data_IF_448245863811
#
_entry.id   IF_448245863811
#
_cell.length_a   1.000
_cell.length_b   1.000
_cell.length_c   1.000
_cell.angle_alpha   90.00
_cell.angle_beta   90.00
_cell.angle_gamma   90.00
#
_symmetry.space_group_name_H-M   'P 1'
#
loop_
_entity.id
_entity.type
_entity.pdbx_description
1 polymer ?
#
# COMPACT_ATOMS: atom_id res chain seq x y z
N UNK A 1 -49.69 20.09 -17.29
CA UNK A 1 -48.58 19.61 -17.71
C UNK A 1 -47.14 20.03 -16.84
N UNK A 2 -47.07 21.19 -16.58
CA UNK A 2 -46.13 21.89 -15.84
C UNK A 2 -45.70 20.98 -14.85
N UNK A 3 -46.55 20.67 -14.05
CA UNK A 3 -46.14 19.94 -12.22
C UNK A 3 -46.39 18.55 -12.55
N UNK A 4 -46.79 17.50 -13.87
CA UNK A 4 -46.40 16.46 -13.81
C UNK A 4 -45.09 16.10 -14.49
N UNK A 5 -44.62 16.90 -14.90
CA UNK A 5 -42.99 16.83 -15.56
C UNK A 5 -42.33 17.53 -14.31
N UNK A 6 -42.24 18.01 -13.94
CA UNK A 6 -41.81 18.36 -12.40
C UNK A 6 -41.45 16.93 -11.04
N UNK A 7 -42.87 16.40 -10.95
CA UNK A 7 -43.03 15.12 -10.51
C UNK A 7 -42.29 14.01 -10.94
N UNK A 8 -42.00 13.51 -12.61
CA UNK A 8 -41.68 12.86 -12.81
C UNK A 8 -39.94 12.72 -13.40
N UNK A 9 -39.60 14.15 -12.92
CA UNK A 9 -38.32 14.21 -13.00
C UNK A 9 -36.99 13.80 -12.73
N UNK A 10 -37.46 13.58 -11.36
CA UNK A 10 -36.47 12.99 -10.12
C UNK A 10 -36.59 11.48 -10.51
N UNK A 11 -37.46 10.63 -10.72
CA UNK A 11 -37.47 9.57 -11.58
C UNK A 11 -36.93 9.21 -12.28
N UNK A 12 -37.00 9.99 -13.48
CA UNK A 12 -36.19 10.05 -14.66
C UNK A 12 -34.66 10.11 -14.67
N UNK A 13 -34.10 10.81 -13.69
CA UNK A 13 -32.83 11.20 -13.49
C UNK A 13 -32.49 9.87 -12.79
N UNK A 14 -32.91 9.40 -12.05
CA UNK A 14 -32.60 8.63 -10.64
C UNK A 14 -32.32 7.07 -11.92
N UNK A 15 -33.47 7.05 -12.69
CA UNK A 15 -33.33 5.76 -13.47
C UNK A 15 -32.20 5.65 -14.11
N UNK A 16 -32.19 7.00 -14.80
CA UNK A 16 -30.95 7.59 -16.23
C UNK A 16 -29.14 7.06 -15.19
N UNK A 17 -29.34 7.49 -13.90
CA UNK A 17 -28.02 7.38 -13.91
C UNK A 17 -28.13 6.39 -13.03
N UNK A 18 -29.04 5.16 -12.48
CA UNK A 18 -28.95 3.84 -12.42
C UNK A 18 -28.13 2.96 -13.59
N UNK A 19 -28.93 3.45 -14.62
CA UNK A 19 -28.50 2.94 -15.29
C UNK A 19 -27.06 2.82 -16.34
N UNK A 20 -26.69 4.40 -15.93
CA UNK A 20 -25.60 4.67 -16.68
C UNK A 20 -24.34 4.00 -15.44
N UNK A 21 -24.78 3.54 -14.20
CA UNK A 21 -23.88 2.87 -13.38
C UNK A 21 -23.94 1.26 -13.40
N UNK A 22 -25.25 0.68 -13.83
CA UNK A 22 -24.61 -0.26 -14.41
C UNK A 22 -24.49 -0.62 -15.87
N UNK A 23 -24.41 0.38 -16.92
CA UNK A 23 -24.15 0.03 -17.85
C UNK A 23 -22.25 -0.15 -18.28
N UNK A 24 -21.48 1.38 -16.67
CA UNK A 24 -20.69 1.33 -16.93
C UNK A 24 -19.47 0.15 -16.05
N UNK A 25 -20.24 -0.52 -15.78
CA UNK A 25 -20.00 -1.80 -14.58
C UNK A 25 -19.48 -0.93 -12.85
N UNK A 26 -20.17 0.28 -12.69
CA UNK A 26 -19.28 0.99 -11.21
C UNK A 26 -19.95 0.47 -10.24
N UNK A 27 -19.74 0.05 -9.53
CA UNK A 27 -20.03 -0.61 -8.48
C UNK A 27 -19.93 0.54 -6.94
N UNK A 28 -20.64 0.27 -5.80
CA UNK A 28 -20.54 0.98 -4.76
C UNK A 28 -19.27 0.43 -4.28
N UNK A 29 -17.71 1.46 -3.61
CA UNK A 29 -16.95 0.50 -3.08
C UNK A 29 -17.31 0.67 -1.56
N UNK A 30 -16.65 -0.88 -1.18
CA UNK A 30 -16.51 -0.91 0.17
C UNK A 30 -15.49 -0.53 1.16
N UNK A 31 -15.66 0.07 2.18
CA UNK A 31 -14.89 0.05 3.43
C UNK A 31 -14.07 -0.84 4.16
N UNK A 32 -13.26 -1.00 4.81
CA UNK A 32 -12.44 -2.14 5.50
C UNK A 32 -13.35 -2.77 6.36
N UNK A 33 -14.56 -1.79 7.48
CA UNK A 33 -15.33 -2.46 7.70
C UNK A 33 -16.01 -3.70 7.78
N UNK A 34 -16.45 -3.57 6.08
CA UNK A 34 -17.24 -4.32 5.36
C UNK A 34 -16.81 -5.49 4.55
N UNK A 35 -15.43 -5.05 3.87
CA UNK A 35 -14.37 -5.90 2.90
C UNK A 35 -13.50 -6.74 3.91
N UNK A 36 -13.29 -6.46 5.52
CA UNK A 36 -11.90 -6.86 6.09
C UNK A 36 -10.30 -6.35 5.15
N UNK A 37 -9.66 -6.60 5.68
CA UNK A 37 -8.45 -6.03 5.65
C UNK A 37 -7.55 -5.64 6.55
N UNK A 38 -6.59 -4.72 6.50
CA UNK A 38 -5.80 -4.07 7.45
C UNK A 38 -5.92 -2.46 7.97
N UNK A 39 -5.62 -2.31 9.05
CA UNK A 39 -6.01 -0.69 9.50
C UNK A 39 -3.88 -1.10 10.04
N UNK A 40 -3.45 0.47 9.40
CA UNK A 40 -1.91 0.27 9.77
C UNK A 40 -2.11 1.90 10.06
N UNK A 41 -1.96 2.23 11.66
CA UNK A 41 -1.16 3.74 11.93
C UNK A 41 0.34 3.43 11.96
N UNK A 42 1.11 4.49 11.23
CA UNK A 42 2.36 4.58 10.88
C UNK A 42 2.41 5.94 11.41
N UNK A 43 3.93 6.20 12.20
CA UNK A 43 3.81 7.40 12.59
C UNK A 43 5.60 7.86 12.75
N UNK A 44 5.57 9.08 12.00
CA UNK A 44 6.71 9.69 12.00
C UNK A 44 7.84 10.19 13.26
N UNK A 45 9.10 10.67 13.00
CA UNK A 45 9.46 11.07 14.03
C UNK A 45 8.98 12.66 14.41
N UNK A 46 9.11 12.83 15.65
CA UNK A 46 8.64 13.92 15.91
C UNK A 46 9.65 15.32 15.30
N UNK A 47 8.55 16.32 15.18
CA UNK A 47 9.04 17.48 14.53
C UNK A 47 9.71 17.62 13.21
N UNK A 48 8.78 15.95 12.22
CA UNK A 48 8.80 15.87 11.07
C UNK A 48 8.33 17.09 10.04
N UNK A 49 8.28 17.56 8.87
CA UNK A 49 7.75 18.62 7.77
C UNK A 49 6.85 18.10 7.39
N UNK A 50 5.27 18.28 7.48
CA UNK A 50 3.97 18.19 7.12
C UNK A 50 4.29 17.77 5.28
N UNK A 51 5.24 18.53 5.04
CA UNK A 51 5.68 18.26 3.66
C UNK A 51 6.16 16.87 3.27
N UNK A 52 6.94 16.69 4.13
CA UNK A 52 7.83 15.10 3.51
C UNK A 52 6.67 14.02 3.74
N UNK A 53 5.39 14.15 4.88
CA UNK A 53 4.62 13.05 5.06
C UNK A 53 4.00 13.18 3.96
N UNK A 54 3.62 14.12 3.41
CA UNK A 54 2.12 14.53 2.24
C UNK A 54 3.21 13.61 1.28
N UNK A 55 4.49 13.90 0.96
CA UNK A 55 5.68 12.71 -0.09
C UNK A 55 5.50 11.34 0.11
N UNK A 56 5.78 11.16 1.29
CA UNK A 56 5.64 10.11 1.67
C UNK A 56 4.38 8.86 1.55
N UNK A 57 3.20 9.70 1.66
CA UNK A 57 1.74 9.22 2.01
C UNK A 57 1.94 8.84 -0.09
N UNK A 58 1.95 9.51 -0.67
CA UNK A 58 2.10 9.49 -2.16
C UNK A 58 2.90 8.83 -2.70
N UNK A 59 4.61 8.36 -2.30
CA UNK A 59 5.19 7.03 -2.43
C UNK A 59 4.28 6.10 -2.10
N UNK A 60 3.79 5.72 -0.97
CA UNK A 60 2.95 4.77 -0.36
C UNK A 60 1.74 4.00 -1.25
N UNK A 61 1.05 5.11 -1.25
CA UNK A 61 -0.14 5.14 -2.63
C UNK A 61 0.28 4.12 -3.52
N UNK A 62 1.28 4.70 -4.10
CA UNK A 62 1.91 3.87 -5.10
C UNK A 62 2.55 2.98 -5.15
N UNK A 63 2.99 2.63 -4.32
CA UNK A 63 3.87 1.24 -3.79
C UNK A 63 2.97 0.38 -4.00
N UNK A 64 1.40 0.56 -3.07
CA UNK A 64 0.96 0.05 -2.53
C UNK A 64 -0.42 -0.57 -4.22
N UNK A 65 -0.61 0.55 -4.58
CA UNK A 65 -1.15 0.24 -6.37
C UNK A 65 -0.37 -0.69 -7.14
N UNK A 66 0.89 -0.56 -7.24
CA UNK A 66 1.67 -1.68 -8.20
C UNK A 66 1.76 -3.30 -6.86
N UNK A 67 1.65 -3.48 -6.21
CA UNK A 67 1.50 -4.57 -5.36
C UNK A 67 0.33 -5.40 -6.21
N UNK A 68 -0.82 -4.81 -6.73
CA UNK A 68 -1.92 -5.40 -7.37
C UNK A 68 -3.40 -6.42 -6.81
N UNK A 69 -3.02 -6.44 -5.35
CA UNK A 69 -3.80 -7.03 -4.31
C UNK A 69 -4.70 -5.89 -3.55
N UNK A 70 -4.51 -4.74 -3.71
CA UNK A 70 -5.38 -3.82 -3.23
C UNK A 70 -6.39 -3.34 -3.83
N UNK A 71 -7.35 -2.93 -3.78
CA UNK A 71 -8.16 -2.32 -4.95
C UNK A 71 -8.42 -0.82 -4.69
N UNK A 72 -8.11 -0.38 -3.61
CA UNK A 72 -8.12 0.83 -3.62
C UNK A 72 -7.93 1.41 -1.67
N UNK A 73 -6.17 1.57 -2.08
CA UNK A 73 -5.72 2.28 -0.25
C UNK A 73 -6.09 2.61 -0.15
N UNK A 74 -6.92 3.52 1.51
CA UNK A 74 -7.20 4.65 2.19
C UNK A 74 -6.18 5.13 2.60
N UNK A 75 -5.17 5.85 2.52
CA UNK A 75 -4.09 6.26 3.00
C UNK A 75 -4.85 7.90 3.43
N UNK A 76 -4.52 8.36 4.65
CA UNK A 76 -4.76 9.32 5.70
C UNK A 76 -3.96 10.24 6.44
N UNK A 77 -3.34 11.82 6.37
CA UNK A 77 -2.55 12.04 7.76
C UNK A 77 -3.68 12.03 8.91
N UNK A 78 -2.78 11.40 9.59
CA UNK A 78 -3.82 11.27 10.94
C UNK A 78 -3.18 12.22 12.23
N UNK A 79 -4.00 13.58 12.15
CA UNK A 79 -2.42 14.15 13.73
C UNK A 79 -1.63 15.09 12.67
N UNK A 80 -0.66 15.44 13.73
CA UNK A 80 0.45 16.12 13.09
C UNK A 80 1.84 15.19 12.79
N UNK A 81 2.08 14.31 12.65
CA UNK A 81 2.93 12.81 12.42
C UNK A 81 2.60 11.74 12.42
N UNK A 82 1.31 11.12 11.79
CA UNK A 82 1.03 9.79 11.94
C UNK A 82 0.45 9.98 10.76
N UNK A 83 0.07 8.60 10.03
CA UNK A 83 -0.69 8.56 8.67
C UNK A 83 -1.21 6.70 8.92
N UNK A 84 -2.44 7.18 8.66
CA UNK A 84 -3.52 5.86 8.84
C UNK A 84 -3.62 5.72 7.21
N UNK A 85 -3.13 3.96 7.65
CA UNK A 85 -3.42 2.83 6.41
C UNK A 85 -4.21 2.36 5.90
N UNK A 86 -5.26 2.61 5.33
CA UNK A 86 -6.32 1.08 5.25
C UNK A 86 -6.42 0.49 4.08
N UNK A 87 -6.44 -0.44 4.01
CA UNK A 87 -6.08 -1.97 2.97
C UNK A 87 -7.23 -2.66 3.12
N UNK A 88 -8.65 -2.59 2.32
CA UNK A 88 -9.52 -2.89 2.12
C UNK A 88 -9.32 -4.29 0.87
N UNK A 89 -9.70 -5.34 1.80
CA UNK A 89 -9.74 -6.89 0.87
C UNK A 89 -8.02 -7.58 0.67
N UNK A 90 -7.39 -6.81 1.26
CA UNK A 90 -5.93 -7.79 1.11
C UNK A 90 -5.92 -8.76 1.99
N UNK A 91 -5.18 -9.50 0.90
CA UNK A 91 -5.44 -11.30 1.22
C UNK A 91 -3.66 -11.72 1.73
N UNK A 92 -2.57 -11.09 1.30
CA UNK A 92 -1.48 -11.28 2.46
C UNK A 92 -1.02 -9.49 2.90
N UNK A 93 -0.97 -10.32 3.92
CA UNK A 93 -1.39 -9.12 5.22
C UNK A 93 0.05 -8.49 5.44
N UNK A 94 0.49 -9.27 5.55
CA UNK A 94 2.37 -9.34 5.62
C UNK A 94 2.87 -8.41 4.84
N UNK A 95 2.86 -9.07 3.56
CA UNK A 95 3.57 -8.39 1.99
C UNK A 95 2.95 -7.14 2.14
N UNK A 96 1.99 -6.32 2.42
CA UNK A 96 1.08 -5.38 2.86
C UNK A 96 2.17 -4.43 3.78
N UNK A 97 2.28 -4.88 4.62
CA UNK A 97 3.06 -4.30 5.97
C UNK A 97 4.23 -3.95 5.64
N UNK A 98 4.64 -5.06 5.04
CA UNK A 98 6.15 -4.90 4.54
C UNK A 98 6.46 -3.63 3.62
N UNK A 99 5.94 -3.57 2.25
CA UNK A 99 5.70 -2.60 1.48
C UNK A 99 5.46 -1.25 2.45
N UNK A 100 4.59 -0.84 3.04
CA UNK A 100 4.72 0.24 3.79
C UNK A 100 5.32 0.35 4.75
N UNK A 101 6.05 -0.62 5.36
CA UNK A 101 6.99 -0.11 6.76
C UNK A 101 8.67 0.11 6.46
N UNK A 102 9.23 -0.39 4.53
CA UNK A 102 10.35 -0.15 4.70
C UNK A 102 10.56 1.03 3.99
N UNK A 103 11.52 1.89 4.46
CA UNK A 103 11.65 3.05 3.88
C UNK A 103 12.35 2.81 2.44
N UNK A 104 13.09 1.99 2.00
CA UNK A 104 13.64 1.20 0.69
C UNK A 104 14.70 2.89 0.48
N UNK A 105 15.65 3.06 1.73
CA UNK A 105 16.68 3.35 1.43
C UNK A 105 17.99 2.94 0.48
N UNK A 106 18.06 2.50 -0.78
CA UNK A 106 19.15 2.57 -1.55
C UNK A 106 20.05 3.13 -1.76
N UNK A 107 21.12 2.69 -1.62
CA UNK A 107 22.81 3.09 -1.78
C UNK A 107 23.40 1.81 -2.41
N UNK A 108 24.32 2.40 -3.26
CA UNK A 108 25.61 1.54 -4.00
C UNK A 108 26.93 1.82 -3.29
N UNK A 109 27.81 1.27 -3.43
CA UNK A 109 28.78 1.77 -2.50
C UNK A 109 29.64 0.47 -2.38
N UNK A 110 31.00 1.00 -3.07
CA UNK A 110 32.32 0.31 -3.05
C UNK A 110 33.06 -0.46 -1.60
N UNK A 111 32.78 -1.84 -1.53
CA UNK A 111 33.16 -2.26 -0.71
C UNK A 111 34.90 -2.04 -0.57
N UNK A 112 35.13 -1.99 0.61
CA UNK A 112 36.43 -1.52 0.94
C UNK A 112 37.39 -2.88 1.68
N UNK A 113 36.73 -3.73 2.71
CA UNK A 113 36.79 -4.98 3.12
C UNK A 113 35.49 -5.69 3.46
N UNK A 114 35.74 -6.84 3.53
CA UNK A 114 34.69 -7.60 3.90
C UNK A 114 35.84 -8.82 4.85
N UNK A 115 35.37 -8.14 6.10
CA UNK A 115 35.88 -9.31 6.96
C UNK A 115 35.10 -10.63 7.77
N UNK A 116 34.82 -11.54 6.84
CA UNK A 116 34.57 -12.63 7.28
C UNK A 116 35.58 -12.46 8.93
N UNK A 117 34.75 -12.43 10.00
CA UNK A 117 34.70 -12.77 11.39
C UNK A 117 36.24 -13.92 11.09
N UNK A 118 37.56 -13.00 11.15
CA UNK A 118 38.21 -14.14 11.54
C UNK A 118 38.34 -15.08 12.82
N UNK A 119 37.45 -16.49 12.24
CA UNK A 119 37.25 -17.47 13.29
C UNK A 119 36.22 -17.11 14.21
N UNK A 120 35.54 -16.37 14.31
CA UNK A 120 33.64 -16.31 14.30
C UNK A 120 32.72 -16.87 13.65
N UNK A 121 32.31 -18.29 14.05
CA UNK A 121 31.40 -18.72 13.74
C UNK A 121 29.97 -17.97 14.17
N UNK A 122 29.23 -17.09 13.66
CA UNK A 122 28.35 -16.43 14.77
C UNK A 122 27.11 -17.62 14.27
N UNK A 123 26.87 -18.51 15.49
CA UNK A 123 26.03 -18.85 15.49
C UNK A 123 24.43 -18.03 15.60
N UNK A 124 23.86 -17.73 14.97
CA UNK A 124 22.91 -16.24 15.00
C UNK A 124 21.65 -17.12 15.38
N UNK A 125 21.67 -16.95 16.84
CA UNK A 125 20.51 -17.50 18.18
C UNK A 125 19.44 -16.51 17.36
N UNK A 126 18.53 -16.84 16.57
CA UNK A 126 16.96 -16.70 16.37
C UNK A 126 16.68 -16.79 17.82
N UNK A 127 16.44 -16.18 18.48
CA UNK A 127 15.36 -16.53 20.09
C UNK A 127 13.87 -15.91 18.73
N UNK A 128 13.58 -16.54 19.19
CA UNK A 128 11.31 -16.32 19.31
C UNK A 128 11.31 -15.14 19.77
N UNK A 129 10.85 -14.05 18.69
CA UNK A 129 10.08 -13.16 18.98
C UNK A 129 8.58 -13.61 19.87
N UNK A 130 8.75 -12.64 20.75
CA UNK A 130 7.55 -12.96 21.84
C UNK A 130 6.03 -12.25 21.02
N UNK A 131 6.24 -11.47 20.59
CA UNK A 131 5.61 -10.56 19.57
C UNK A 131 4.98 -11.11 18.40
N UNK A 132 5.88 -11.24 17.33
CA UNK A 132 5.68 -12.07 16.53
C UNK A 132 6.66 -13.48 16.29
N UNK A 133 6.00 -14.43 16.57
CA UNK A 133 6.48 -15.69 16.53
C UNK A 133 7.25 -16.54 15.27
N UNK A 134 6.62 -15.62 13.84
CA UNK A 134 7.09 -16.27 12.58
C UNK A 134 8.30 -15.11 12.05
N UNK A 135 8.58 -13.82 12.74
CA UNK A 135 9.88 -13.52 12.78
C UNK A 135 10.71 -13.47 14.09
N UNK A 136 11.65 -14.45 14.16
CA UNK A 136 12.14 -14.64 14.68
C UNK A 136 13.60 -12.94 15.21
N UNK A 137 13.51 -12.63 16.15
CA UNK A 137 14.35 -11.25 16.82
C UNK A 137 15.98 -11.81 16.08
N UNK A 138 16.51 -11.32 15.13
CA UNK A 138 17.74 -10.99 14.78
C UNK A 138 18.92 -10.90 15.84
N UNK A 139 19.53 -11.60 17.05
CA UNK A 139 20.39 -11.28 17.92
C UNK A 139 21.58 -10.95 17.32
N UNK A 140 22.52 -9.93 17.27
CA UNK A 140 23.91 -9.81 17.10
C UNK A 140 24.60 -10.10 17.88
N UNK A 141 25.70 -11.21 18.43
CA UNK A 141 25.86 -12.09 19.84
C UNK A 141 26.58 -10.53 20.71
N UNK A 142 26.36 -10.56 21.57
CA UNK A 142 27.00 -9.26 22.78
C UNK A 142 28.54 -9.48 22.38
N UNK A 143 28.98 -8.30 22.37
CA UNK A 143 30.58 -7.98 21.59
C UNK A 143 30.88 -7.76 20.46
N UNK A 144 30.18 -8.13 19.23
CA UNK A 144 30.35 -7.69 18.10
C UNK A 144 30.36 -6.21 17.69
N UNK A 145 29.00 -5.35 18.54
CA UNK A 145 28.62 -4.28 18.34
C UNK A 145 30.11 -3.29 19.22
N UNK A 146 30.89 -4.01 19.90
CA UNK A 146 32.13 -3.31 21.08
C UNK A 146 33.60 -3.29 20.02
N UNK A 147 33.64 -4.49 19.24
CA UNK A 147 35.17 -4.95 18.83
C UNK A 147 34.77 -4.54 16.73
N UNK A 148 33.71 -4.15 16.96
CA UNK A 148 33.46 -3.50 15.08
C UNK A 148 33.13 -1.70 14.86
N UNK A 149 32.80 -1.31 16.38
CA UNK A 149 31.80 -0.04 16.09
C UNK A 149 30.89 -0.35 14.68
N UNK A 150 30.29 -1.09 14.75
CA UNK A 150 28.80 -1.59 13.92
C UNK A 150 28.25 -0.38 14.23
N UNK A 151 27.95 0.68 13.65
CA UNK A 151 27.12 1.99 13.83
C UNK A 151 25.46 1.12 12.85
N UNK A 152 24.70 1.13 13.61
CA UNK A 152 23.28 0.61 12.60
C UNK A 152 22.84 1.79 12.09
N UNK A 153 23.50 3.29 11.94
CA UNK A 153 23.36 4.32 11.12
C UNK A 153 23.98 3.71 9.67
N UNK A 154 23.43 3.50 9.06
CA UNK A 154 23.99 3.71 7.33
C UNK A 154 24.22 5.60 7.39
N UNK A 155 25.13 5.83 7.05
CA UNK A 155 25.74 7.34 6.78
C UNK A 155 25.97 7.30 5.02
N UNK A 156 25.30 7.53 4.45
CA UNK A 156 25.63 7.64 2.68
C UNK A 156 27.03 7.99 2.40
N UNK A 157 27.29 9.87 3.41
CA UNK A 157 28.52 10.17 2.86
C UNK A 157 29.55 9.95 3.77
N UNK A 158 29.77 8.70 4.51
CA UNK A 158 30.57 8.21 5.33
C UNK A 158 31.09 6.82 5.29
N UNK A 159 32.53 6.42 5.55
CA UNK A 159 32.96 4.65 5.90
C UNK A 159 31.62 4.42 6.94
N UNK A 160 30.84 3.26 6.14
CA UNK A 160 30.06 2.31 7.35
C UNK A 160 30.32 0.83 7.59
N UNK A 161 30.00 0.48 8.60
CA UNK A 161 30.14 -0.77 8.61
C UNK A 161 28.71 -1.71 8.93
N UNK A 162 28.26 -2.27 7.78
CA UNK A 162 26.76 -2.92 7.45
C UNK A 162 27.16 -4.01 7.43
N UNK A 163 25.83 -4.89 8.00
CA UNK A 163 25.78 -6.33 8.05
C UNK A 163 25.00 -6.65 6.80
N UNK A 164 25.60 -7.69 5.83
CA UNK A 164 24.43 -8.57 4.62
C UNK A 164 25.13 -10.50 5.10
N UNK A 165 23.85 -10.82 4.69
CA UNK A 165 24.21 -12.49 4.57
C UNK A 165 24.94 -12.56 2.84
N UNK A 166 25.74 -13.26 2.69
CA UNK A 166 26.18 -13.53 1.84
C UNK A 166 26.33 -15.12 1.75
N UNK A 167 25.55 -16.20 0.55
CA UNK A 167 26.19 -17.41 0.61
C UNK A 167 25.49 -18.65 1.88
N UNK A 168 24.42 -17.60 2.45
CA UNK A 168 23.69 -18.12 4.24
C UNK A 168 24.57 -17.63 5.39
N UNK A 169 25.35 -16.78 4.91
CA UNK A 169 26.72 -16.74 6.46
C UNK A 169 26.29 -14.93 6.82
N UNK A 170 26.61 -14.82 7.51
CA UNK A 170 26.54 -13.31 7.85
C UNK A 170 28.12 -12.37 7.69
N UNK A 171 27.84 -11.67 7.00
CA UNK A 171 29.20 -11.03 6.51
C UNK A 171 29.37 -9.55 7.17
N UNK A 172 29.92 -9.04 7.67
CA UNK A 172 30.21 -7.11 7.62
C UNK A 172 31.17 -6.49 6.92
N UNK A 173 30.65 -5.76 6.45
CA UNK A 173 31.34 -5.20 5.20
C UNK A 173 31.37 -3.75 5.37
N UNK A 174 32.71 -3.44 5.26
CA UNK A 174 33.24 -1.96 4.89
C UNK A 174 33.21 -1.44 4.16
N UNK A 175 31.89 -0.60 3.80
CA UNK A 175 31.37 -0.01 2.91
C UNK A 175 32.27 1.82 2.56
N UNK A 176 32.82 2.18 1.79
CA UNK A 176 32.74 3.55 1.54
C UNK A 176 31.53 4.35 1.29
N UNK A 177 31.54 5.60 0.85
CA UNK A 177 30.91 6.84 0.69
C UNK A 177 29.55 5.98 -0.28
N UNK A 178 28.87 6.47 -0.47
CA UNK A 178 27.32 6.06 -1.47
C UNK A 178 28.01 6.56 -2.81
N UNK A 179 27.95 5.95 -3.90
CA UNK A 179 28.31 5.91 -5.37
C UNK A 179 27.14 6.53 -5.87
N UNK A 180 26.37 5.83 -5.56
CA UNK A 180 24.68 5.60 -6.23
C UNK A 180 23.73 5.53 -5.50
N UNK A 181 22.55 6.29 -5.09
CA UNK A 181 21.18 6.37 -4.15
C UNK A 181 20.05 5.90 -5.20
N UNK A 182 19.01 5.61 -4.22
CA UNK A 182 17.87 5.57 -5.39
C UNK A 182 17.05 6.01 -6.36
N UNK A 183 17.27 7.41 -5.75
CA UNK A 183 17.03 8.72 -6.43
C UNK A 183 18.23 8.64 -8.09
N UNK A 184 18.96 7.93 -8.14
CA UNK A 184 19.60 7.70 -9.20
C UNK A 184 19.25 6.91 -10.42
N UNK A 185 18.06 5.69 -9.58
CA UNK A 185 17.13 4.57 -10.27
C UNK A 185 15.93 5.20 -11.75
N UNK A 186 15.90 5.15 -12.45
CA UNK A 186 14.75 5.28 -13.58
C UNK A 186 13.61 4.02 -13.42
N UNK A 187 14.21 3.03 -13.28
CA UNK A 187 13.45 1.62 -13.46
C UNK A 187 13.75 0.62 -12.53
N UNK A 188 12.96 -0.38 -12.15
CA UNK A 188 13.30 -1.25 -11.34
C UNK A 188 12.55 -2.96 -11.99
N UNK A 189 13.02 -3.64 -12.36
CA UNK A 189 12.43 -4.73 -12.73
C UNK A 189 12.72 -6.36 -12.37
N UNK A 190 11.38 -7.42 -11.37
CA UNK A 190 11.93 -8.29 -11.08
C UNK A 190 12.07 -9.51 -12.51
N UNK A 191 12.94 -10.15 -12.96
CA UNK A 191 12.78 -11.06 -14.23
C UNK A 191 13.71 -12.44 -13.74
N UNK A 192 13.66 -13.37 -14.67
CA UNK A 192 14.20 -14.91 -14.00
C UNK A 192 14.94 -15.31 -14.95
N UNK A 193 16.07 -14.68 -15.53
CA UNK A 193 16.81 -15.41 -16.51
C UNK A 193 17.55 -16.41 -15.68
N UNK A 194 18.20 -18.08 -16.12
CA UNK A 194 19.11 -18.78 -16.10
C UNK A 194 18.27 -19.79 -14.75
N UNK A 195 17.40 -19.11 -14.16
CA UNK A 195 16.80 -20.12 -13.18
C UNK A 195 16.95 -19.49 -12.06
N UNK A 196 17.55 -17.98 -11.72
CA UNK A 196 17.39 -17.51 -10.73
C UNK A 196 16.79 -16.04 -10.38
N UNK A 197 16.27 -15.86 -9.53
CA UNK A 197 15.64 -14.28 -9.96
C UNK A 197 16.28 -13.20 -9.82
N UNK A 198 16.65 -12.11 -10.41
CA UNK A 198 17.08 -10.81 -10.48
C UNK A 198 16.30 -9.68 -10.72
N UNK A 199 16.79 -9.08 -9.72
CA UNK A 199 16.16 -7.44 -10.01
C UNK A 199 16.59 -6.33 -11.24
N UNK A 200 16.48 -6.47 -12.37
CA UNK A 200 17.21 -6.07 -13.39
C UNK A 200 16.89 -3.75 -13.22
N UNK A 201 17.61 -3.35 -12.61
CA UNK A 201 17.94 -1.94 -12.26
C UNK A 201 17.95 -0.40 -14.08
N UNK A 202 17.65 -0.12 -14.12
CA UNK A 202 17.80 0.96 -14.83
C UNK A 202 18.11 2.15 -14.76
N UNK A 203 18.99 2.89 -15.04
CA UNK A 203 19.84 4.11 -14.12
C UNK A 203 19.38 5.59 -15.01
N UNK A 204 19.02 6.39 -13.92
CA UNK A 204 18.87 7.43 -14.99
C UNK A 204 20.19 8.10 -15.75
N UNK A 205 19.39 8.79 -17.12
CA UNK A 205 21.12 9.12 -18.19
C UNK A 205 21.96 10.18 -17.45
N UNK A 206 21.44 11.12 -16.50
CA UNK A 206 22.15 11.57 -15.80
C UNK A 206 23.52 10.85 -14.54
N UNK A 207 23.13 9.60 -14.23
CA UNK A 207 23.83 8.97 -13.15
C UNK A 207 24.37 7.34 -13.55
N UNK A 208 24.16 7.51 -14.98
CA UNK A 208 24.98 6.05 -15.85
C UNK A 208 26.76 6.63 -15.98
N UNK A 209 27.16 7.57 -15.75
CA UNK A 209 28.71 8.22 -15.87
C UNK A 209 28.97 7.83 -14.51
N UNK A 210 28.22 8.23 -13.14
CA UNK A 210 28.84 7.79 -11.86
C UNK A 210 29.09 6.69 -12.04
N UNK A 211 27.54 5.35 -12.37
CA UNK A 211 27.86 3.99 -12.56
C UNK A 211 29.22 3.64 -13.34
N UNK A 212 29.38 4.18 -14.43
CA UNK A 212 30.34 3.57 -15.34
C UNK A 212 31.72 4.09 -14.61
N UNK A 213 31.64 5.47 -13.69
CA UNK A 213 33.35 5.84 -12.66
C UNK A 213 33.22 4.96 -12.20
N UNK A 214 32.20 4.45 -11.32
CA UNK A 214 32.44 3.52 -10.17
C UNK A 214 32.84 2.21 -10.74
N UNK A 215 32.34 1.51 -11.91
CA UNK A 215 32.44 0.48 -11.84
C UNK A 215 34.28 0.36 -12.52
N UNK A 216 34.42 1.17 -13.47
CA UNK A 216 36.02 1.59 -13.76
C UNK A 216 36.94 1.22 -12.39
N UNK A 217 36.84 2.39 -11.40
CA UNK A 217 37.53 2.24 -10.16
C UNK A 217 37.54 0.51 -9.47
N UNK A 218 36.43 -0.23 -9.58
CA UNK A 218 36.55 -1.57 -8.88
C UNK A 218 37.00 -2.01 -9.58
N UNK A 219 36.65 -2.11 -10.99
CA UNK A 219 37.55 -3.14 -12.64
C UNK A 219 39.16 -3.07 -12.34
N UNK A 220 39.50 -1.89 -11.44
CA UNK A 220 40.94 -1.74 -11.39
C UNK A 220 41.61 -2.57 -10.26
N UNK A 221 40.85 -2.80 -9.30
CA UNK A 221 40.97 -3.47 -7.91
C UNK A 221 41.17 -4.73 -8.00
N UNK A 222 41.08 -5.58 -7.16
CA UNK A 222 41.08 -7.12 -6.73
C UNK A 222 40.43 -7.47 -5.54
N UNK A 223 40.07 -8.75 -5.17
CA UNK A 223 39.38 -9.70 -4.27
C UNK A 223 38.33 -8.73 -3.71
N UNK A 224 37.99 -8.54 -2.24
CA UNK A 224 37.18 -7.98 -1.77
C UNK A 224 36.55 -6.54 -2.66
N UNK A 225 37.79 -5.47 -2.47
CA UNK A 225 37.70 -4.32 -3.09
C UNK A 225 37.62 -4.45 -4.51
N UNK A 226 36.90 -5.35 -5.24
CA UNK A 226 36.29 -4.94 -6.84
C UNK A 226 34.88 -6.05 -6.48
N UNK A 227 34.01 -5.73 -5.27
CA UNK A 227 32.35 -5.74 -5.47
C UNK A 227 31.60 -4.36 -5.18
N UNK A 228 31.12 -4.39 -5.46
CA UNK A 228 30.09 -3.60 -5.36
C UNK A 228 28.95 -3.54 -4.39
N UNK A 229 28.77 -3.24 -3.27
CA UNK A 229 27.73 -3.54 -2.22
C UNK A 229 26.45 -2.61 -2.32
N UNK A 230 25.11 -3.51 -2.88
CA UNK A 230 23.50 -2.90 -2.77
C UNK A 230 23.02 -3.13 -1.26
N UNK A 231 22.91 -1.77 -0.89
CA UNK A 231 22.94 -1.50 0.55
C UNK A 231 21.01 -0.97 0.68
N UNK A 232 19.92 -1.72 1.40
CA UNK A 232 18.85 -1.40 1.19
C UNK A 232 18.49 -1.20 2.97
N UNK A 233 17.91 -0.11 3.66
CA UNK A 233 17.25 0.54 4.74
C UNK A 233 18.58 -0.48 5.80
N UNK A 234 19.96 0.15 5.54
CA UNK A 234 21.30 -0.64 6.42
C UNK A 234 21.37 -1.68 6.54
N UNK A 235 20.70 -2.27 5.55
CA UNK A 235 21.50 -3.52 4.86
C UNK A 235 21.93 -3.98 3.47
N UNK A 236 23.12 -4.80 3.89
CA UNK A 236 23.81 -5.49 2.39
C UNK A 236 23.07 -6.48 1.71
N UNK A 237 22.09 -6.29 0.76
CA UNK A 237 21.19 -7.29 0.54
C UNK A 237 21.87 -7.65 -0.80
N UNK A 238 23.10 -7.30 -2.12
CA UNK A 238 24.01 -7.88 -2.72
C UNK A 238 25.03 -7.30 -2.88
N UNK A 239 26.09 -8.31 -2.80
CA UNK A 239 27.61 -7.52 -2.82
C UNK A 239 28.40 -8.33 -4.06
N UNK A 240 27.89 -8.05 -5.06
CA UNK A 240 28.12 -8.52 -6.94
C UNK A 240 29.73 -8.00 -7.07
N UNK A 241 30.86 -9.19 -7.33
CA UNK A 241 32.00 -8.93 -7.60
C UNK A 241 31.94 -7.71 -9.05
N UNK A 242 32.81 -6.91 -9.56
CA UNK A 242 32.73 -7.15 -11.33
C UNK A 242 33.51 -8.11 -12.08
N UNK A 243 32.84 -8.36 -12.67
CA UNK A 243 33.49 -9.05 -13.78
C UNK A 243 35.05 -9.31 -14.17
N UNK A 244 35.89 -10.06 -14.15
CA UNK A 244 37.38 -9.55 -14.65
C UNK A 244 37.45 -9.46 -16.06
N UNK A 245 36.18 -9.39 -16.84
CA UNK A 245 36.33 -9.24 -18.34
C UNK A 245 36.26 -7.65 -18.76
N UNK A 246 36.01 -7.34 -17.78
CA UNK A 246 35.59 -5.51 -17.16
C UNK A 246 36.43 -4.92 -18.04
N UNK A 247 36.70 -3.96 -18.60
CA UNK A 247 38.07 -3.15 -18.62
C UNK A 247 38.06 -1.98 -17.83
N UNK A 248 39.27 -2.03 -17.15
CA UNK A 248 39.34 -0.87 -16.17
C UNK A 248 38.78 0.64 -16.34
N UNK A 249 39.52 0.57 -17.66
CA UNK A 249 39.54 2.06 -18.52
C UNK A 249 38.16 2.41 -19.15
N UNK A 250 37.24 1.13 -19.78
CA UNK A 250 35.85 1.47 -19.98
C UNK A 250 34.84 1.34 -18.49
N UNK A 251 34.66 0.54 -18.20
CA UNK A 251 33.90 -0.02 -17.20
C UNK A 251 32.67 -0.50 -17.21
N UNK A 252 31.32 -0.39 -16.86
CA UNK A 252 29.88 -1.18 -17.36
C UNK A 252 29.19 0.23 -18.05
N UNK A 253 29.30 0.08 -19.29
CA UNK A 253 28.19 1.37 -19.53
C UNK A 253 26.82 1.25 -19.63
N UNK A 254 25.75 2.13 -20.14
CA UNK A 254 24.33 1.87 -20.28
C UNK A 254 23.52 1.83 -19.16
N UNK A 255 23.81 2.18 -18.35
CA UNK A 255 23.23 2.37 -17.51
C UNK A 255 22.17 1.07 -16.76
N UNK A 256 22.74 -0.25 -16.89
CA UNK A 256 22.16 -1.41 -16.11
C UNK A 256 22.72 -2.02 -15.38
N UNK A 257 21.89 -2.46 -13.91
CA UNK A 257 22.74 -3.41 -13.04
C UNK A 257 22.02 -3.97 -12.78
N UNK A 258 21.96 -5.33 -12.22
CA UNK A 258 21.34 -6.55 -11.05
C UNK A 258 21.52 -6.97 -10.10
N UNK A 259 20.53 -7.20 -9.30
CA UNK A 259 21.09 -7.99 -7.99
C UNK A 259 20.17 -9.05 -8.13
N UNK A 260 21.18 -9.70 -7.77
CA UNK A 260 21.24 -11.56 -7.78
C UNK A 260 20.19 -11.60 -6.54
N UNK A 261 19.25 -12.35 -6.00
CA UNK A 261 18.14 -12.57 -5.33
C UNK A 261 18.80 -14.11 -4.49
N UNK A 262 19.60 -15.21 -5.30
CA UNK A 262 20.09 -16.20 -5.36
C UNK A 262 19.11 -17.08 -5.27
N UNK A 263 18.89 -18.30 -5.42
CA UNK A 263 18.37 -19.41 -5.64
C UNK A 263 17.02 -19.82 -4.87
N UNK A 264 17.12 -19.62 -3.42
CA UNK A 264 15.98 -19.68 -2.73
C UNK A 264 14.60 -18.53 -2.62
N UNK A 265 14.96 -17.44 -3.52
CA UNK A 265 14.26 -16.55 -3.37
C UNK A 265 12.54 -17.03 -3.94
N UNK A 266 11.93 -16.14 -3.31
CA UNK A 266 10.29 -16.53 -4.22
C UNK A 266 10.20 -15.27 -5.12
N UNK A 267 9.49 -15.22 -6.44
CA UNK A 267 9.73 -14.10 -7.25
C UNK A 267 8.79 -12.90 -6.55
N UNK A 268 8.22 -13.66 -5.81
CA UNK A 268 7.70 -12.42 -4.88
C UNK A 268 8.66 -11.85 -4.17
N UNK A 269 9.41 -11.82 -3.30
CA UNK A 269 10.63 -11.04 -2.77
C UNK A 269 11.27 -10.05 -4.04
N UNK A 270 11.88 -11.03 -4.74
CA UNK A 270 12.32 -10.27 -6.00
C UNK A 270 11.26 -8.71 -6.86
N UNK A 271 9.86 -9.56 -7.07
CA UNK A 271 9.08 -8.60 -7.25
C UNK A 271 8.35 -7.58 -5.84
N UNK A 272 8.63 -7.68 -5.31
CA UNK A 272 8.17 -6.90 -3.79
C UNK A 272 9.96 -5.81 -4.05
N UNK A 273 10.56 -6.25 -3.76
CA UNK A 273 12.08 -5.28 -4.28
C UNK A 273 11.66 -4.30 -5.28
N UNK A 274 11.56 -4.84 -6.10
CA UNK A 274 11.45 -4.25 -7.92
C UNK A 274 10.90 -3.12 -7.27
N UNK A 275 9.28 -2.86 -6.54
CA UNK A 275 8.29 -2.25 -6.81
C UNK A 275 9.26 -0.97 -5.87
N UNK A 276 9.45 -1.29 -4.56
CA UNK A 276 10.22 -0.52 -3.91
C UNK A 276 11.06 -0.12 -4.34
N UNK A 277 12.28 -0.32 -5.15
CA UNK A 277 13.55 0.21 -5.95
C UNK A 277 12.76 1.59 -7.15
N UNK A 278 11.72 0.62 -7.78
CA UNK A 278 11.19 1.22 -8.80
C UNK A 278 10.47 3.00 -8.60
N UNK A 279 9.24 3.24 -7.05
CA UNK A 279 9.03 4.13 -6.61
C UNK A 279 9.69 4.90 -5.67
N UNK A 280 10.78 4.46 -5.20
CA UNK A 280 11.84 5.10 -4.52
C UNK A 280 11.97 4.84 -3.09
N UNK A 281 12.30 5.78 -2.41
CA UNK A 281 13.00 5.59 -0.65
C UNK A 281 11.88 6.75 -0.19
N UNK A 282 11.13 6.23 1.02
CA UNK A 282 10.32 7.16 1.50
C UNK A 282 11.08 8.27 2.55
N UNK A 283 10.83 9.44 2.29
CA UNK A 283 11.42 10.25 2.50
C UNK A 283 11.95 10.42 4.30
N UNK A 284 11.23 9.76 4.74
CA UNK A 284 10.97 9.53 6.55
C UNK A 284 10.83 8.58 6.80
N UNK A 285 11.74 7.72 7.58
CA UNK A 285 11.44 6.44 8.23
C UNK A 285 9.96 6.78 9.19
N UNK A 286 8.83 5.94 9.34
CA UNK A 286 7.99 5.34 9.98
C UNK A 286 8.22 4.13 10.55
N UNK A 287 7.83 4.95 11.67
CA UNK A 287 7.49 3.72 13.03
C UNK A 287 5.84 3.28 12.93
N UNK A 288 5.62 1.68 13.22
CA UNK A 288 4.40 1.03 13.18
C UNK A 288 3.74 0.99 14.75
N UNK A 289 2.86 2.32 14.47
CA UNK A 289 2.43 2.53 16.05
C UNK A 289 1.44 1.33 16.48
N UNK A 290 0.54 0.86 15.32
CA UNK A 290 -0.51 0.28 15.72
C UNK A 290 -0.54 -0.39 14.30
N UNK A 291 -1.59 -1.66 14.35
CA UNK A 291 -1.96 -2.61 13.12
C UNK A 291 -3.31 -3.32 14.01
N UNK A 292 -4.22 -3.06 12.99
CA UNK A 292 -6.03 -3.66 13.15
C UNK A 292 -5.94 -4.87 12.16
N UNK A 293 -6.62 -5.68 12.50
CA UNK A 293 -6.74 -6.76 11.30
C UNK A 293 -8.43 -7.43 11.16
N UNK A 294 -8.84 -6.50 10.45
CA UNK A 294 -10.51 -6.74 10.46
C UNK A 294 -10.71 -7.71 9.08
N UNK A 295 -11.46 -8.99 10.25
CA UNK A 295 -12.21 -10.15 9.19
C UNK A 295 -13.08 -9.99 8.31
N UNK A 296 -12.81 -10.66 7.04
CA UNK A 296 -13.63 -10.50 6.06
C UNK A 296 -15.10 -10.53 6.39
N UNK A 297 -14.96 -12.07 6.94
CA UNK A 297 -16.28 -12.41 7.40
C UNK A 297 -17.22 -11.87 8.04
N UNK A 298 -16.43 -11.16 8.91
CA UNK A 298 -17.39 -10.41 9.74
C UNK A 298 -17.85 -8.90 9.22
N UNK A 299 -17.59 -8.45 8.14
CA UNK A 299 -18.22 -7.95 7.34
C UNK A 299 -19.57 -7.96 6.59
N UNK A 300 -18.88 -8.64 5.26
CA UNK A 300 -19.86 -10.15 5.13
C UNK A 300 -21.07 -10.20 5.39
N UNK A 301 -21.23 -10.65 6.84
CA UNK A 301 -21.86 -11.14 7.39
C UNK A 301 -22.97 -10.23 7.89
N UNK A 302 -21.70 -8.99 8.37
CA UNK A 302 -22.95 -7.83 9.06
C UNK A 302 -23.64 -6.85 7.50
N UNK A 303 -22.73 -6.84 6.74
CA UNK A 303 -23.28 -6.52 5.45
C UNK A 303 -25.08 -7.24 4.78
N UNK A 304 -24.59 -8.22 4.56
CA UNK A 304 -25.98 -9.12 4.30
C UNK A 304 -26.83 -8.98 5.53
N UNK A 305 -26.67 -9.11 6.61
CA UNK A 305 -28.08 -8.81 7.69
C UNK A 305 -28.22 -7.20 8.05
N UNK A 306 -27.50 -6.46 7.40
CA UNK A 306 -27.97 -4.95 6.84
C UNK A 306 -29.00 -5.06 5.98
N UNK A 307 -28.34 -5.52 4.79
CA UNK A 307 -28.89 -5.23 3.70
C UNK A 307 -30.47 -6.36 4.11
N UNK A 308 -30.78 -7.13 4.25
CA UNK A 308 -31.52 -7.82 4.48
C UNK A 308 -32.85 -7.22 6.23
N UNK A 309 -32.22 -6.84 6.80
CA UNK A 309 -32.99 -6.05 7.40
C UNK A 309 -33.52 -4.70 7.34
N UNK A 310 -32.70 -3.72 6.20
CA UNK A 310 -32.94 -2.94 5.05
C UNK A 310 -34.17 -3.34 4.27
N UNK A 311 -34.27 -3.83 3.82
CA UNK A 311 -35.39 -4.62 2.70
C UNK A 311 -36.33 -5.11 3.34
N UNK A 312 -36.28 -5.89 4.42
CA UNK A 312 -37.37 -6.08 5.50
C UNK A 312 -38.46 -4.97 6.09
N UNK A 313 -37.05 -3.73 6.36
CA UNK A 313 -38.24 -2.89 7.04
C UNK A 313 -38.70 -2.18 5.91
N UNK A 314 -37.89 -1.76 4.42
CA UNK A 314 -39.16 -1.32 3.38
C UNK A 314 -39.76 -1.95 2.99
N UNK A 315 -39.75 -3.34 2.88
CA UNK A 315 -41.28 -4.10 2.49
C UNK A 315 -42.40 -4.00 3.39
N UNK A 316 -42.26 -3.75 4.87
CA UNK A 316 -43.52 -3.17 5.69
C UNK A 316 -43.57 -2.49 6.11
N UNK A 317 -43.19 -0.81 5.68
CA UNK A 317 -43.62 0.18 5.30
C UNK A 317 -44.14 0.19 4.46
N UNK A 318 -44.03 0.44 3.23
CA UNK A 318 -44.16 -0.58 2.31
C UNK A 318 -46.01 -1.13 1.97
N UNK A 319 -46.25 -1.75 2.73
CA UNK A 319 -47.11 -2.75 2.66
C UNK A 319 -47.88 -1.83 3.79
N UNK A 320 -47.95 -1.44 4.53
CA UNK A 320 -48.64 -0.43 5.52
C UNK A 320 -48.90 0.79 4.41
N UNK A 321 -47.80 1.42 4.06
CA UNK A 321 -48.27 2.73 3.12
C UNK A 321 -49.64 2.19 2.30
N UNK A 322 -49.34 1.01 1.33
CA UNK A 322 -50.07 0.34 0.49
C UNK A 322 -52.07 0.27 0.73
N UNK A 323 -51.30 -0.43 2.33
CA UNK A 323 -52.84 -0.96 2.95
C UNK A 323 -53.93 0.30 3.46
N UNK A 324 -53.10 1.68 3.91
CA UNK A 324 -53.54 3.17 4.47
C UNK A 324 -53.65 3.85 3.59
N UNK A 325 -53.16 4.06 2.26
CA UNK A 325 -53.25 5.02 1.68
C UNK A 325 -53.42 4.45 0.12
N UNK A 326 -53.57 3.18 -0.08
CA UNK A 326 -54.32 2.43 -1.43
C UNK A 326 -53.47 3.27 -3.05
N UNK A 327 -54.08 3.78 -3.86
CA UNK A 327 -53.55 4.17 -4.75
C UNK A 327 -52.17 5.40 -4.95
N UNK A 328 -52.53 6.21 -3.28
CA UNK A 328 -51.73 7.10 -3.27
C UNK A 328 -50.50 6.37 -2.55
N UNK A 329 -50.50 5.71 -1.89
CA UNK A 329 -49.17 4.47 -1.61
C UNK A 329 -48.25 3.72 -2.31
N UNK A 330 -48.55 4.07 -3.98
CA UNK A 330 -47.97 3.68 -5.11
C UNK A 330 -46.93 4.78 -5.36
N UNK A 331 -47.72 5.49 -5.48
CA UNK A 331 -46.84 6.98 -5.64
C UNK A 331 -45.76 7.20 -4.53
N UNK A 332 -46.02 6.92 -3.43
CA UNK A 332 -44.98 7.06 -2.49
C UNK A 332 -43.59 6.15 -2.40
N UNK A 333 -44.29 4.40 -2.59
CA UNK A 333 -43.51 3.35 -2.97
C UNK A 333 -42.12 3.97 -4.11
N UNK A 334 -42.75 4.17 -5.35
CA UNK A 334 -41.84 4.74 -6.57
C UNK A 334 -41.41 5.64 -5.99
N UNK A 335 -41.29 7.33 -5.27
CA UNK A 335 -40.51 7.87 -4.55
C UNK A 335 -39.53 7.45 -4.10
N UNK A 336 -39.89 6.40 -2.97
CA UNK A 336 -38.80 5.64 -2.31
C UNK A 336 -37.65 4.86 -2.87
N UNK A 337 -38.58 3.88 -3.79
CA UNK A 337 -37.32 3.59 -4.99
C UNK A 337 -36.86 4.48 -5.75
N UNK A 338 -37.01 5.42 -6.25
CA UNK A 338 -36.45 6.50 -6.77
C UNK A 338 -35.19 7.06 -6.33
N UNK A 339 -35.35 6.94 -5.23
CA UNK A 339 -34.32 7.80 -3.80
C UNK A 339 -33.34 6.75 -3.63
N UNK A 340 -33.82 5.40 -3.54
CA UNK A 340 -32.65 4.14 -3.07
C UNK A 340 -31.65 3.98 -4.74
N UNK A 341 -32.49 4.38 -5.78
CA UNK A 341 -31.50 4.21 -7.01
C UNK A 341 -30.83 5.24 -6.93
N UNK A 342 -30.90 6.77 -6.78
CA UNK A 342 -30.76 7.55 -6.36
C UNK A 342 -29.00 7.64 -5.66
N UNK A 343 -29.60 7.03 -4.22
CA UNK A 343 -28.85 7.60 -3.62
C UNK A 343 -27.52 6.14 -3.93
N UNK A 344 -27.66 4.65 -4.37
CA UNK A 344 -26.80 3.53 -5.20
C UNK A 344 -25.81 4.40 -6.17
N UNK A 345 -26.97 5.10 -7.18
CA UNK A 345 -25.91 5.66 -7.84
C UNK A 345 -25.09 6.55 -7.64
N UNK A 346 -25.79 7.71 -6.72
CA UNK A 346 -24.10 8.13 -6.05
C UNK A 346 -23.62 8.40 -5.40
N UNK A 347 -23.68 7.22 -4.39
CA UNK A 347 -21.98 6.81 -4.18
C UNK A 347 -21.65 6.12 -4.69
N UNK A 348 -22.27 4.98 -5.93
CA UNK A 348 -21.03 4.26 -6.78
C UNK A 348 -20.17 5.30 -7.61
N UNK A 349 -20.79 6.39 -8.38
CA UNK A 349 -19.75 7.44 -8.91
C UNK A 349 -19.22 8.33 -7.64
N UNK A 350 -19.25 8.57 -6.82
CA UNK A 350 -18.67 9.13 -5.47
C UNK A 350 -17.29 8.31 -5.41
N UNK A 351 -17.35 6.82 -4.92
CA UNK A 351 -16.86 5.85 -4.99
C UNK A 351 -15.26 5.69 -5.87
N UNK A 352 -16.27 5.80 -7.27
CA UNK A 352 -15.09 5.52 -8.67
C UNK A 352 -14.69 6.81 -8.65
N UNK A 353 -15.33 7.71 -8.59
CA UNK A 353 -14.32 9.36 -9.46
C UNK A 353 -13.66 10.06 -7.88
N UNK A 354 -14.10 9.85 -6.48
CA UNK A 354 -13.51 10.36 -5.45
C UNK A 354 -13.27 9.37 -4.33
N UNK A 355 -12.80 8.40 -4.68
CA UNK A 355 -12.40 7.29 -3.95
C UNK A 355 -13.73 6.61 -2.56
N UNK A 356 -14.90 7.59 -2.51
CA UNK A 356 -15.56 7.28 -0.86
C UNK A 356 -16.36 5.76 -1.13
N UNK A 357 -15.66 5.53 -0.33
CA UNK A 357 -15.75 4.11 0.94
C UNK A 357 -17.14 3.73 1.52
N UNK A 358 -18.11 2.64 0.95
CA UNK A 358 -19.55 2.79 1.88
C UNK A 358 -18.93 1.83 3.26
N UNK A 359 -18.91 2.70 4.11
CA UNK A 359 -19.03 1.51 5.64
C UNK A 359 -20.14 1.02 6.18
N UNK A 360 -20.08 0.29 7.11
CA UNK A 360 -21.00 0.53 7.72
C UNK A 360 -22.32 1.18 8.40
N UNK A 361 -21.15 2.34 8.82
CA UNK A 361 -22.04 3.15 9.47
C UNK A 361 -22.91 4.19 8.38
N UNK A 362 -22.24 4.27 7.02
CA UNK A 362 -22.99 5.05 5.85
C UNK A 362 -24.22 3.90 5.75
N UNK A 363 -23.85 2.62 5.54
CA UNK A 363 -25.17 2.15 5.46
C UNK A 363 -26.23 2.31 6.65
N UNK A 364 -25.73 2.20 7.82
CA UNK A 364 -26.92 2.81 8.61
C UNK A 364 -27.77 4.11 8.35
N UNK A 365 -26.87 5.07 7.96
CA UNK A 365 -26.84 6.13 7.86
C UNK A 365 -28.13 6.50 6.46
N UNK A 366 -28.26 5.64 5.41
CA UNK A 366 -28.81 5.52 4.37
C UNK A 366 -29.96 4.78 5.03
N UNK A 367 -29.88 3.90 5.69
CA UNK A 367 -31.43 3.00 6.51
C UNK A 367 -32.12 4.21 6.77
N UNK A 368 -31.62 4.99 7.82
CA UNK A 368 -32.10 5.86 8.42
C UNK A 368 -32.61 6.83 7.42
N UNK A 369 -32.01 7.03 6.53
CA UNK A 369 -32.41 8.49 5.27
C UNK A 369 -33.38 8.26 4.88
N UNK A 370 -33.37 6.42 4.34
CA UNK A 370 -34.96 6.01 4.02
C UNK A 370 -35.95 6.35 4.44
N UNK A 371 -35.80 5.96 6.37
CA UNK A 371 -36.93 5.86 7.44
C UNK A 371 -37.53 7.52 7.15
N UNK A 372 -36.35 8.23 7.19
CA UNK A 372 -37.36 9.80 7.18
C UNK A 372 -37.78 10.39 5.73
N UNK A 373 -37.12 9.61 4.87
CA UNK A 373 -37.83 9.83 3.43
C UNK A 373 -39.03 9.27 3.32
N UNK A 374 -39.24 8.20 4.20
CA UNK A 374 -40.54 7.54 3.98
C UNK A 374 -41.90 8.44 5.12
N UNK A 375 -41.21 8.95 6.41
CA UNK A 375 -41.98 9.57 7.45
C UNK A 375 -42.58 11.04 6.81
N UNK A 376 -41.52 11.63 6.10
CA UNK A 376 -41.98 12.75 4.98
C UNK A 376 -42.84 12.87 4.18
N UNK A 377 -42.63 11.25 3.46
CA UNK A 377 -44.18 11.44 2.24
C UNK A 377 -45.70 11.19 2.91
N UNK A 378 -45.27 10.56 4.42
CA UNK A 378 -46.74 10.08 5.18
C UNK A 378 -47.39 11.83 6.04
N UNK A 379 -46.06 12.10 6.13
CA UNK A 379 -46.61 13.50 6.75
C UNK A 379 -47.50 14.25 5.47
N UNK A 380 -47.31 14.37 4.45
CA UNK A 380 -46.93 15.37 3.05
C UNK A 380 -48.78 14.44 2.32
N UNK A 381 -49.16 13.47 2.81
CA UNK A 381 -50.10 12.75 2.48
C UNK A 381 -51.62 13.04 3.53
N UNK A 382 -50.81 13.35 4.73
CA UNK A 382 -51.87 13.33 5.70
C UNK A 382 -52.17 14.80 6.19
N UNK A 383 -51.27 15.52 5.37
CA UNK A 383 -51.69 17.16 5.46
C UNK A 383 -51.83 17.38 4.12
N UNK A 384 -52.15 16.86 3.20
CA UNK A 384 -52.63 17.13 1.93
C UNK A 384 -53.71 17.07 1.89
N UNK A 385 -54.77 18.78 1.67
CA UNK A 385 -56.66 18.68 1.63
C UNK A 385 -56.93 17.84 0.77
N UNK A 386 -58.21 17.09 1.15
CA UNK A 386 -58.70 15.82 0.27
C UNK A 386 -59.59 16.64 -0.74
N UNK A 387 -59.58 16.01 -1.98
CA UNK A 387 -60.04 16.51 -3.58
C UNK A 387 -61.44 16.75 -3.14
N UNK A 388 -62.46 16.48 -1.97
CA UNK A 388 -63.73 16.55 -1.32
C UNK A 388 -63.66 17.78 -0.62
N UNK A 389 -62.64 18.78 -0.12
CA UNK A 389 -63.11 19.58 0.37
C UNK A 389 -63.08 21.14 -0.94
#
# INVERSE_FOLDING_TARGET
MKNIIKLLLLPVISITLFYYTLSSNISPKLGLDLQGGISVILTAPEGTEQELIEQAVEIMRTRIEAFGDVQEPEISISGNNSVLVQLPGVTDQNKAIEALGTTGLLTVRPVLDSSLTNGYSPAFDYQPNPDDPENPLKIVPDGVDEIIGVSNEDNPNSISYLLGVNTGFPVIYELGPAALTGNDISDAIAVYPDNEWIVSLELKSNSDSKFTDLTKDLASKSGEQRKLAIVLDGEVVSAPGIAYDVDPNVGITGGNAAISMGNTDTGESANNLAVILRYGALPVAFERSSIQKVSASLGENTLQLGLQAGIVGLIIVSTLLFLYYRALGIVVIFGLSSFGLLFYSVISILGNFQGYTLTLAGIAGAIVSIGLAADSYICLLYTSPSPRD
#
